data_IF_342282527266
#
_entry.id   IF_342282527266
#
_cell.length_a   1.000
_cell.length_b   1.000
_cell.length_c   1.000
_cell.angle_alpha   90.00
_cell.angle_beta   90.00
_cell.angle_gamma   90.00
#
_symmetry.space_group_name_H-M   'P 1'
#
loop_
_entity.id
_entity.type
_entity.pdbx_description
1 polymer ?
#
# COMPACT_ATOMS: atom_id res chain seq x y z
N UNK A 1 2.24 4.40 4.64
CA UNK A 1 0.72 3.39 5.10
C UNK A 1 -0.47 3.51 4.48
N UNK A 2 -1.18 4.45 3.49
CA UNK A 2 -2.06 4.35 2.14
C UNK A 2 -1.62 3.12 1.60
N UNK A 3 -0.55 2.59 0.80
CA UNK A 3 -0.12 1.52 0.05
C UNK A 3 -0.31 0.78 0.69
N UNK A 4 0.48 0.32 2.10
CA UNK A 4 0.06 -0.93 2.63
C UNK A 4 -1.22 -1.00 2.96
N UNK A 5 -1.86 -0.41 3.17
CA UNK A 5 -3.45 -0.97 3.33
C UNK A 5 -3.98 -1.00 2.06
N UNK A 6 -3.61 -0.77 0.65
CA UNK A 6 -4.14 -1.33 -0.39
C UNK A 6 -3.28 -2.71 -0.66
N UNK A 7 -1.97 -2.57 -0.72
CA UNK A 7 -1.82 -4.33 -0.79
C UNK A 7 -2.51 -4.87 0.15
N UNK A 8 -2.88 -4.98 1.67
CA UNK A 8 -3.54 -5.88 2.24
C UNK A 8 -5.17 -6.11 2.10
N UNK A 9 -5.56 -5.02 1.44
CA UNK A 9 -7.08 -5.04 1.05
C UNK A 9 -6.91 -5.56 -0.46
N UNK A 10 -5.60 -5.94 -0.89
CA UNK A 10 -5.58 -6.54 -2.52
C UNK A 10 -6.53 -5.85 -3.68
N UNK A 11 -6.14 -4.18 -3.35
CA UNK A 11 -7.06 -3.49 -3.88
C UNK A 11 -6.92 -3.78 -5.92
N UNK A 12 -5.49 -3.89 -5.76
CA UNK A 12 -4.67 -4.18 -7.23
C UNK A 12 -5.21 -5.43 -7.79
N UNK A 13 -5.19 -6.79 -7.25
CA UNK A 13 -5.62 -7.84 -7.52
C UNK A 13 -7.03 -7.87 -8.23
N UNK A 14 -8.28 -6.73 -6.96
CA UNK A 14 -9.43 -6.50 -7.40
C UNK A 14 -9.82 -5.69 -8.40
N UNK A 15 -9.09 -4.69 -8.97
CA UNK A 15 -8.87 -3.87 -10.07
C UNK A 15 -8.67 -5.40 -11.09
N UNK A 16 -7.93 -5.97 -11.07
CA UNK A 16 -7.17 -6.43 -11.86
C UNK A 16 -8.07 -7.75 -12.60
N UNK A 17 -8.78 -8.46 -11.77
CA UNK A 17 -9.71 -9.52 -11.71
C UNK A 17 -10.96 -9.36 -12.36
N UNK A 18 -11.17 -8.06 -12.20
CA UNK A 18 -12.89 -7.71 -13.09
C UNK A 18 -12.35 -6.96 -14.62
N UNK A 19 -11.02 -7.46 -14.97
CA UNK A 19 -10.67 -6.90 -16.64
C UNK A 19 -10.84 -5.48 -17.11
N UNK A 20 -10.91 -4.39 -15.75
CA UNK A 20 -10.70 -3.12 -16.67
C UNK A 20 -10.87 -2.07 -15.22
N UNK A 21 -11.12 -1.17 -15.45
CA UNK A 21 -11.50 -0.08 -14.77
C UNK A 21 -12.76 -0.23 -13.96
N UNK A 22 -13.00 -0.12 -12.54
CA UNK A 22 -14.33 0.00 -11.59
C UNK A 22 -14.19 0.92 -11.01
N UNK A 23 -15.69 0.87 -10.15
CA UNK A 23 -16.17 1.87 -9.75
C UNK A 23 -15.75 1.64 -7.88
N UNK A 24 -15.75 2.88 -7.14
CA UNK A 24 -15.46 2.56 -5.93
C UNK A 24 -16.22 1.60 -5.25
N UNK A 25 -18.00 1.15 -5.27
CA UNK A 25 -18.35 0.41 -4.68
C UNK A 25 -18.40 -0.93 -5.41
N UNK A 26 -17.54 -1.15 -6.73
CA UNK A 26 -17.50 -2.36 -6.88
C UNK A 26 -15.83 -2.92 -6.56
N UNK A 27 -14.99 -2.14 -5.63
CA UNK A 27 -13.77 -2.03 -5.28
C UNK A 27 -14.52 -2.81 -3.89
N UNK A 28 -14.89 -1.72 -3.53
CA UNK A 28 -15.43 -2.27 -1.83
C UNK A 28 -15.84 -3.57 -1.85
N UNK A 29 -17.08 -4.20 -2.85
CA UNK A 29 -17.97 -5.31 -2.98
C UNK A 29 -16.73 -6.88 -3.11
N UNK A 30 -15.65 -6.40 -3.51
CA UNK A 30 -14.12 -7.37 -4.08
C UNK A 30 -13.68 -7.25 -2.75
N UNK A 31 -13.75 -6.43 -1.23
CA UNK A 31 -13.10 -7.05 -0.13
C UNK A 31 -14.04 -7.80 0.23
N UNK A 32 -13.72 -8.96 0.61
CA UNK A 32 -14.27 -9.93 1.20
C UNK A 32 -14.77 -9.52 2.82
N UNK A 33 -15.69 -10.53 3.29
CA UNK A 33 -15.72 -10.51 4.77
C UNK A 33 -15.81 -8.84 5.49
N UNK A 34 -15.78 -7.71 4.57
CA UNK A 34 -16.35 -6.43 5.71
C UNK A 34 -17.60 -6.14 5.78
N UNK A 35 -18.82 -6.29 6.94
CA UNK A 35 -19.89 -6.05 6.59
C UNK A 35 -20.02 -4.62 7.09
N UNK A 36 -18.97 -4.12 7.32
CA UNK A 36 -18.79 -2.54 8.20
C UNK A 36 -17.88 -1.74 7.23
N UNK A 37 -17.73 -1.72 6.12
CA UNK A 37 -16.68 -0.99 5.28
C UNK A 37 -16.70 0.29 5.20
N UNK A 38 -15.98 1.04 5.83
CA UNK A 38 -16.44 2.32 5.65
C UNK A 38 -15.67 2.96 4.35
N UNK A 39 -16.72 2.91 3.03
CA UNK A 39 -16.73 3.63 2.01
C UNK A 39 -16.07 5.02 1.77
N UNK A 40 -16.45 6.01 2.88
CA UNK A 40 -15.33 7.49 2.65
C UNK A 40 -14.35 7.05 3.32
N UNK A 41 -13.89 5.87 3.71
CA UNK A 41 -12.43 5.85 3.82
C UNK A 41 -11.55 5.35 3.25
N UNK A 42 -12.01 4.14 2.47
CA UNK A 42 -11.74 3.70 1.53
C UNK A 42 -11.52 4.66 0.55
N UNK A 43 -12.15 5.62 0.18
CA UNK A 43 -12.04 6.64 -0.74
C UNK A 43 -10.80 7.66 -0.26
N UNK A 44 -10.74 7.76 0.87
CA UNK A 44 -9.78 8.38 0.90
C UNK A 44 -8.27 7.88 0.37
N UNK A 45 -8.06 6.48 0.92
CA UNK A 45 -7.22 5.69 0.38
C UNK A 45 -6.78 5.71 -1.35
N UNK A 46 -7.85 5.53 -1.54
CA UNK A 46 -8.05 5.64 -3.12
C UNK A 46 -7.76 7.14 -4.23
N UNK A 47 -8.01 7.85 -3.35
CA UNK A 47 -7.25 9.31 -3.70
C UNK A 47 -5.92 9.97 -3.38
N UNK A 48 -5.42 9.01 -2.27
CA UNK A 48 -3.99 9.21 -2.05
C UNK A 48 -3.19 8.31 -3.05
N UNK A 49 -3.84 7.39 -3.67
CA UNK A 49 -3.05 6.18 -4.35
C UNK A 49 -2.81 6.77 -5.95
N UNK A 50 -4.13 7.76 -6.29
CA UNK A 50 -4.41 7.99 -7.47
C UNK A 50 -3.60 9.47 -7.29
N UNK A 51 -3.67 10.07 -6.55
CA UNK A 51 -2.59 11.42 -6.61
C UNK A 51 -0.87 11.57 -6.46
N UNK A 52 -0.54 9.77 -6.05
CA UNK A 52 0.85 9.10 -6.15
C UNK A 52 1.07 8.69 -7.47
N UNK A 53 0.16 8.40 -8.41
CA UNK A 53 -0.24 8.11 -10.02
C UNK A 53 0.33 6.29 -9.82
N UNK A 54 -0.11 5.82 -8.30
CA UNK A 54 -0.06 4.78 -8.48
C UNK A 54 -1.42 3.82 -9.38
N UNK A 55 -2.32 4.45 -9.12
CA UNK A 55 -3.72 4.11 -9.44
C UNK A 55 -4.83 5.53 -10.09
N UNK A 56 -5.05 4.68 -11.48
CA UNK A 56 -5.91 6.14 -12.31
C UNK A 56 -7.20 5.82 -11.78
N UNK A 57 -7.92 7.34 -12.32
CA UNK A 57 -8.74 7.62 -11.89
C UNK A 57 -10.03 8.07 -13.26
N UNK A 58 -10.75 7.76 -13.64
CA UNK A 58 -11.65 8.18 -14.80
C UNK A 58 -12.55 8.69 -14.63
N UNK A 59 -12.97 9.82 -14.78
CA UNK A 59 -14.44 10.50 -14.62
C UNK A 59 -15.36 10.21 -16.44
N UNK A 60 -16.41 9.65 -16.21
CA UNK A 60 -17.00 9.27 -17.36
C UNK A 60 -17.37 11.08 -17.30
N UNK A 61 -17.43 11.01 -18.93
CA UNK A 61 -18.04 12.40 -19.27
C UNK A 61 -19.78 12.29 -19.53
N UNK A 62 -20.37 11.45 -19.03
CA UNK A 62 -21.81 11.09 -19.29
C UNK A 62 -22.43 11.59 -17.42
N UNK A 63 -21.30 12.12 -16.94
CA UNK A 63 -21.51 11.92 -15.50
C UNK A 63 -21.79 10.94 -14.19
N UNK A 64 -21.10 9.68 -15.13
CA UNK A 64 -20.99 8.61 -14.23
C UNK A 64 -20.26 8.53 -13.19
N UNK A 65 -20.13 7.29 -12.37
CA UNK A 65 -19.54 7.01 -10.85
C UNK A 65 -17.57 7.09 -11.45
N UNK A 66 -16.92 7.28 -10.35
CA UNK A 66 -15.49 7.38 -10.92
C UNK A 66 -14.67 5.84 -11.03
N UNK A 67 -14.27 5.69 -12.19
CA UNK A 67 -13.52 4.72 -12.28
C UNK A 67 -12.14 4.44 -12.31
N UNK A 68 -11.70 3.59 -11.01
CA UNK A 68 -10.29 3.41 -11.26
C UNK A 68 -9.68 2.26 -11.95
N UNK A 69 -8.39 2.44 -12.12
CA UNK A 69 -7.81 1.28 -13.16
C UNK A 69 -6.12 1.49 -12.54
N UNK A 70 -5.71 0.36 -12.82
CA UNK A 70 -4.54 0.02 -12.86
C UNK A 70 -3.05 0.72 -13.77
N UNK A 71 -2.32 1.53 -13.24
CA UNK A 71 -0.99 2.37 -13.74
C UNK A 71 -0.17 0.72 -14.12
N UNK A 72 0.91 1.28 -14.59
CA UNK A 72 2.05 0.23 -14.54
C UNK A 72 2.33 0.05 -13.78
N UNK A 73 2.54 0.85 -12.59
CA UNK A 73 3.22 1.12 -11.24
C UNK A 73 2.24 -0.36 -10.03
N UNK A 74 1.24 -0.03 -10.54
CA UNK A 74 0.09 -0.90 -9.74
C UNK A 74 0.17 -2.50 -10.04
N UNK A 75 0.78 -2.36 -11.54
CA UNK A 75 0.91 -3.92 -11.47
C UNK A 75 2.06 -4.66 -10.97
N UNK A 76 3.22 -4.01 -10.66
CA UNK A 76 4.05 -4.49 -9.58
C UNK A 76 3.40 -4.99 -8.08
N UNK A 77 1.80 -4.66 -8.10
CA UNK A 77 1.66 -5.10 -6.30
C UNK A 77 0.36 -5.79 -6.20
N UNK A 78 -0.16 -6.85 -7.79
CA UNK A 78 -0.39 -7.74 -7.74
C UNK A 78 0.04 -8.82 -7.20
N UNK A 79 -0.37 -10.37 -6.66
CA UNK A 79 -0.01 -10.79 -5.80
C UNK A 79 0.34 -12.21 -6.85
N UNK A 80 -0.37 -12.41 -7.55
CA UNK A 80 -0.10 -13.69 -8.18
C UNK A 80 1.56 -13.64 -9.38
N UNK A 81 2.05 -12.59 -9.26
CA UNK A 81 3.30 -11.86 -10.20
C UNK A 81 4.23 -12.24 -9.40
N UNK A 82 5.10 -13.00 -10.76
CA UNK A 82 6.35 -13.39 -10.40
C UNK A 82 7.47 -12.26 -9.88
N UNK A 83 7.41 -11.18 -10.20
CA UNK A 83 7.76 -9.75 -9.96
C UNK A 83 7.15 -8.69 -8.68
N UNK A 84 6.13 -9.49 -8.02
CA UNK A 84 5.56 -8.68 -7.30
C UNK A 84 6.33 -7.68 -6.39
N UNK A 85 6.05 -6.96 -6.13
CA UNK A 85 6.97 -5.59 -4.86
C UNK A 85 6.28 -6.18 -3.52
N UNK A 86 5.06 -6.35 -3.48
CA UNK A 86 3.67 -7.17 -2.20
C UNK A 86 4.88 -7.41 -1.10
N UNK A 87 5.74 -8.61 -0.95
CA UNK A 87 6.52 -8.81 -0.28
C UNK A 87 7.28 -7.40 0.04
N UNK A 88 8.38 -6.77 -0.51
CA UNK A 88 8.97 -5.51 0.02
C UNK A 88 8.39 -4.76 0.65
N UNK A 89 7.26 -4.01 0.00
CA UNK A 89 5.95 -3.40 0.66
C UNK A 89 5.23 -3.56 2.25
N UNK A 90 5.07 -4.97 2.35
CA UNK A 90 5.19 -5.53 3.73
C UNK A 90 6.19 -5.40 4.43
N UNK A 91 7.52 -5.67 3.85
CA UNK A 91 8.59 -5.92 4.74
C UNK A 91 8.52 -4.06 5.14
N UNK A 92 9.07 -3.32 3.87
CA UNK A 92 9.40 -2.21 4.75
C UNK A 92 8.64 -1.27 5.75
N UNK A 93 7.38 -1.75 5.54
CA UNK A 93 6.23 -1.34 6.75
C UNK A 93 6.19 -2.32 7.67
N UNK A 94 6.73 -3.33 7.86
CA UNK A 94 6.95 -4.32 9.25
C UNK A 94 7.04 -3.28 10.68
N UNK A 95 6.65 -3.02 11.53
CA UNK A 95 7.29 -2.11 12.66
C UNK A 95 8.86 -2.83 13.32
N UNK A 96 9.44 -3.54 13.24
CA UNK A 96 10.27 -4.35 13.01
C UNK A 96 10.95 -3.25 12.06
N UNK A 97 10.74 -3.19 11.19
CA UNK A 97 11.66 -2.51 9.91
C UNK A 97 11.89 -0.49 10.45
N UNK A 98 10.33 -0.53 10.61
CA UNK A 98 9.85 1.15 11.08
C UNK A 98 10.46 1.63 12.26
N UNK A 99 11.14 0.67 13.41
CA UNK A 99 10.99 1.30 14.14
C UNK A 99 12.60 2.32 14.16
N UNK A 100 13.83 2.07 13.39
CA UNK A 100 15.31 2.29 13.28
C UNK A 100 14.56 3.90 12.41
N UNK A 101 13.71 4.06 11.67
CA UNK A 101 13.31 5.71 11.69
C UNK A 101 13.40 6.69 12.36
N UNK A 102 12.98 6.21 13.46
CA UNK A 102 12.48 7.32 14.91
C UNK A 102 14.23 7.31 14.95
N UNK A 103 15.05 6.99 15.34
CA UNK A 103 16.27 6.98 15.37
C UNK A 103 17.19 7.68 14.93
N UNK A 104 16.86 8.15 13.74
CA UNK A 104 17.12 8.82 12.68
C UNK A 104 18.12 10.53 13.06
N UNK A 105 16.97 11.19 13.97
CA UNK A 105 17.45 12.26 14.66
C UNK A 105 18.75 12.45 15.58
N UNK A 106 18.24 11.21 16.36
CA UNK A 106 19.55 10.73 17.16
C UNK A 106 21.00 10.39 16.67
N UNK A 107 20.73 9.50 15.54
CA UNK A 107 22.46 9.33 14.66
C UNK A 107 23.26 10.62 14.06
N UNK A 108 22.15 11.73 13.75
CA UNK A 108 22.58 12.92 13.34
C UNK A 108 23.45 13.55 14.46
N UNK A 109 23.17 13.25 15.94
CA UNK A 109 23.85 14.17 16.95
C UNK A 109 24.42 13.30 17.58
N UNK A 110 24.49 12.33 17.38
CA UNK A 110 25.29 11.34 18.27
C UNK A 110 26.15 10.47 17.03
N UNK A 111 26.02 10.42 15.92
CA UNK A 111 26.85 9.00 15.57
C UNK A 111 25.84 7.76 15.57
N UNK A 112 26.54 6.76 14.62
CA UNK A 112 26.28 5.39 14.86
C UNK A 112 24.96 5.22 13.80
N UNK A 113 24.73 3.50 14.08
CA UNK A 113 23.27 3.38 13.04
C UNK A 113 22.03 3.25 13.99
N UNK A 114 21.07 3.34 12.92
CA UNK A 114 20.13 3.70 13.38
C UNK A 114 19.00 2.63 13.66
N UNK A 115 19.25 1.40 13.23
CA UNK A 115 19.20 -0.14 13.67
C UNK A 115 19.38 -0.62 15.15
N UNK A 116 21.02 -0.33 15.02
CA UNK A 116 21.44 -0.86 16.40
C UNK A 116 21.11 0.40 17.03
N UNK A 117 20.89 1.48 16.91
CA UNK A 117 20.03 2.22 18.13
C UNK A 117 18.99 1.88 18.69
N UNK A 118 17.71 1.35 17.91
CA UNK A 118 16.00 0.53 17.40
C UNK A 118 16.04 -0.16 18.51
N UNK A 119 17.14 -1.27 18.12
CA UNK A 119 17.18 -2.53 18.55
C UNK A 119 18.01 -3.45 19.33
N UNK A 120 19.36 -2.44 19.24
CA UNK A 120 20.41 -2.83 20.54
C UNK A 120 21.02 -3.97 19.66
N UNK A 121 20.96 -4.53 18.58
CA UNK A 121 21.77 -5.23 18.04
C UNK A 121 22.10 -4.98 16.28
N UNK A 122 22.82 -5.66 15.52
CA UNK A 122 23.00 -5.73 14.26
C UNK A 122 21.61 -6.43 13.48
N UNK A 123 21.29 -5.73 12.03
CA UNK A 123 20.41 -6.09 11.24
C UNK A 123 20.75 -7.46 11.09
N UNK A 124 21.80 -8.14 11.06
CA UNK A 124 22.31 -9.14 10.81
C UNK A 124 21.55 -10.83 11.83
N UNK A 125 22.05 -9.92 13.36
CA UNK A 125 21.62 -10.90 14.64
C UNK A 125 19.86 -10.87 15.13
N UNK A 126 19.24 -9.82 14.27
CA UNK A 126 18.12 -9.79 15.05
C UNK A 126 17.08 -10.87 14.45
N UNK A 127 17.49 -11.24 13.26
CA UNK A 127 16.50 -12.23 12.51
C UNK A 127 16.26 -13.86 13.40
N UNK A 128 16.34 -13.85 14.22
CA UNK A 128 16.11 -15.06 14.92
C UNK A 128 14.47 -15.39 15.51
#
# INVERSE_FOLDING_TARGET
MALKCAVELRIADIIHSHGGPITLCQIASGISNSPSLDIPYLARIMRSLVRKNILTAHHPSNGGETLHGLTLASKWLLHDNELSLVPMVIMENHPWQLAPWHCLSQCVKEGGIAFQKAHGSEMYYGIG
#
